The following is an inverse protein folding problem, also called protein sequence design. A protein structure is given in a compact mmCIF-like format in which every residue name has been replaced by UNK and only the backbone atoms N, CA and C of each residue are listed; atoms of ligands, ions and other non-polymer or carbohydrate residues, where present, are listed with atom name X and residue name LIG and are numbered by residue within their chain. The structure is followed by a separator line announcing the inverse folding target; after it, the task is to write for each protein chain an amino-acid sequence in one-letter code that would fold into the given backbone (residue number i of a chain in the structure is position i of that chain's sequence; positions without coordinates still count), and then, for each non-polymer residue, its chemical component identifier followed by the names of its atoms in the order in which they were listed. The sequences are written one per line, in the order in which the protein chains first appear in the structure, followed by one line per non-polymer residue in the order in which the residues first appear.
data_IF_980367180470
#
_entry.id   IF_980367180470
#
_cell.length_a   1.000
_cell.length_b   1.000
_cell.length_c   1.000
_cell.angle_alpha   90.00
_cell.angle_beta   90.00
_cell.angle_gamma   90.00
#
_symmetry.space_group_name_H-M   'P 1'
#
loop_
_entity.id
_entity.type
_entity.pdbx_description
1 polymer ?
#
# COMPACT_ATOMS: atom_id res chain seq x y z
N UNK A 1 10.68 9.80 -6.36
CA UNK A 1 11.36 8.55 -5.62
C UNK A 1 10.07 7.88 -5.04
N UNK A 2 10.09 6.43 -5.57
CA UNK A 2 8.80 5.53 -5.34
C UNK A 2 9.18 4.88 -3.83
N UNK A 3 8.39 4.87 -2.87
CA UNK A 3 8.39 4.13 -1.75
C UNK A 3 7.35 3.19 -2.19
N UNK A 4 7.25 2.06 -2.04
CA UNK A 4 6.65 0.65 -1.96
C UNK A 4 6.33 0.34 -0.60
N UNK A 5 4.69 0.38 -0.54
CA UNK A 5 4.57 -0.27 0.94
C UNK A 5 3.45 -1.57 1.04
N UNK A 6 3.95 -2.54 1.96
CA UNK A 6 3.08 -3.74 1.80
C UNK A 6 2.05 -3.91 3.08
N UNK A 7 0.84 -3.99 3.04
CA UNK A 7 0.15 -3.69 4.21
C UNK A 7 -0.68 -2.50 4.98
N UNK A 8 -0.21 -1.40 3.55
CA UNK A 8 -0.95 -0.03 3.68
C UNK A 8 -2.18 0.05 4.41
N UNK A 9 -2.95 -1.14 4.90
CA UNK A 9 -4.60 -1.29 4.92
C UNK A 9 -4.51 -1.28 6.63
N UNK A 10 -3.44 -1.69 7.18
CA UNK A 10 -3.22 -2.47 8.53
C UNK A 10 -2.75 -0.76 9.18
N UNK A 11 -2.43 -1.71 10.42
CA UNK A 11 -2.49 -0.55 11.88
C UNK A 11 -1.49 0.63 11.38
N UNK A 12 0.06 -0.25 11.54
CA UNK A 12 1.41 -0.20 11.40
C UNK A 12 1.42 1.07 10.35
N UNK A 13 0.87 0.39 8.62
CA UNK A 13 1.04 0.58 7.22
C UNK A 13 0.02 2.37 7.04
N UNK A 14 -0.93 2.48 7.84
CA UNK A 14 -1.80 3.37 7.60
C UNK A 14 -1.35 4.21 8.46
N UNK A 15 -0.53 4.55 9.57
CA UNK A 15 -0.16 5.66 10.36
C UNK A 15 1.20 6.18 9.50
N UNK A 16 2.47 5.01 9.53
CA UNK A 16 3.03 5.55 8.35
C UNK A 16 3.13 6.16 6.97
N UNK A 17 1.87 5.65 6.05
CA UNK A 17 0.90 6.69 4.82
C UNK A 17 0.90 7.95 6.04
N UNK A 18 0.26 8.37 7.40
CA UNK A 18 -0.52 9.67 7.37
C UNK A 18 0.70 10.65 7.53
N UNK A 19 2.27 9.97 8.29
CA UNK A 19 3.19 10.56 8.52
C UNK A 19 4.30 10.97 7.68
N UNK A 20 4.30 10.09 6.38
CA UNK A 20 5.60 10.18 5.56
C UNK A 20 5.05 9.79 4.02
N UNK A 21 3.58 9.50 3.70
CA UNK A 21 3.15 9.46 2.69
C UNK A 21 3.59 10.05 1.61
N UNK A 22 3.92 9.84 0.47
CA UNK A 22 4.29 10.95 -0.59
C UNK A 22 5.05 10.14 -1.63
N UNK A 23 3.88 10.14 -3.11
CA UNK A 23 4.02 9.25 -3.84
C UNK A 23 4.30 7.77 -3.57
N UNK A 24 3.10 6.62 -3.09
CA UNK A 24 3.29 5.72 -2.33
C UNK A 24 2.69 4.27 -3.67
N UNK A 25 3.60 3.61 -3.58
CA UNK A 25 2.73 2.56 -4.17
C UNK A 25 2.57 1.48 -3.21
N UNK A 26 1.25 1.15 -2.78
CA UNK A 26 0.78 0.74 -2.25
C UNK A 26 0.25 -1.09 -2.45
N UNK A 27 0.78 -1.94 -2.61
CA UNK A 27 0.46 -3.47 -2.31
C UNK A 27 -0.90 -3.91 -1.77
N UNK A 28 -2.09 -4.44 -1.94
CA UNK A 28 -3.51 -4.73 -1.67
C UNK A 28 -3.34 -6.30 -2.29
N UNK A 29 -4.28 -6.72 -1.22
CA UNK A 29 -4.14 -8.30 -1.59
C UNK A 29 -6.12 -8.21 -2.75
N UNK A 30 -6.54 -6.91 -2.80
CA UNK A 30 -8.08 -6.37 -3.40
C UNK A 30 -7.69 -6.00 -4.87
N UNK A 31 -9.32 -5.90 -5.78
CA UNK A 31 -8.45 -4.92 -6.64
C UNK A 31 -8.76 -3.36 -6.13
N UNK A 32 -7.80 -2.86 -7.06
CA UNK A 32 -7.94 -1.30 -6.64
C UNK A 32 -9.33 -0.65 -6.67
N UNK A 33 -10.28 -0.77 -6.88
CA UNK A 33 -11.69 0.32 -6.25
C UNK A 33 -12.10 -0.22 -4.76
N UNK A 34 -11.82 -1.34 -4.55
CA UNK A 34 -12.10 -2.18 -3.68
C UNK A 34 -10.85 -1.57 -2.19
N UNK A 35 -9.74 -2.24 -2.83
CA UNK A 35 -8.69 -1.29 -1.62
C UNK A 35 -8.81 0.01 -1.70
N UNK A 36 -9.25 1.36 -2.46
CA UNK A 36 -9.20 2.29 -2.59
C UNK A 36 -9.80 3.11 -1.07
N UNK A 37 -11.20 1.79 -0.88
CA UNK A 37 -12.34 2.12 0.12
C UNK A 37 -11.40 1.49 1.70
N UNK A 38 -11.04 0.59 1.52
CA UNK A 38 -10.31 0.22 2.76
C UNK A 38 -9.24 0.88 3.14
N UNK A 39 -8.57 1.64 2.02
CA UNK A 39 -7.45 2.62 2.75
C UNK A 39 -7.74 3.77 2.93
N UNK A 40 -8.93 4.43 2.59
CA UNK A 40 -9.59 5.82 3.42
C UNK A 40 -10.42 5.25 4.06
N UNK A 41 -10.31 4.54 4.85
CA UNK A 41 -10.98 3.77 5.63
C UNK A 41 -9.68 4.04 6.68
N UNK A 42 -8.46 3.26 6.35
CA UNK A 42 -7.17 2.71 7.27
C UNK A 42 -6.59 4.36 7.70
N UNK A 43 -6.83 5.51 6.55
CA UNK A 43 -5.89 6.34 6.68
C UNK A 43 -7.01 7.53 7.65
N UNK A 44 -7.96 7.23 7.88
CA UNK A 44 -9.38 8.11 8.72
C UNK A 44 -8.84 7.76 9.92
N UNK A 45 -8.81 6.54 10.56
CA UNK A 45 -8.48 5.92 11.32
C UNK A 45 -7.28 6.10 12.15
N UNK A 46 -6.59 6.63 11.43
CA UNK A 46 -4.86 6.45 11.68
C UNK A 46 -4.58 8.37 12.02
N UNK A 47 -6.04 8.97 11.94
CA UNK A 47 -5.67 10.54 11.69
C UNK A 47 -5.69 11.43 10.53
N UNK A 48 -5.62 10.64 9.36
CA UNK A 48 -5.63 11.93 7.86
C UNK A 48 -6.69 13.02 7.87
N UNK A 49 -6.59 13.82 8.38
CA UNK A 49 -7.18 15.06 8.09
C UNK A 49 -7.71 15.13 6.65
N UNK A 50 -8.21 16.34 6.06
CA UNK A 50 -8.79 16.29 4.71
C UNK A 50 -7.45 16.56 3.79
N UNK A 51 -6.64 16.97 3.98
CA UNK A 51 -5.23 17.10 3.54
C UNK A 51 -5.11 15.42 3.21
N UNK A 52 -4.90 14.65 3.99
CA UNK A 52 -3.97 13.70 4.09
C UNK A 52 -5.23 12.28 3.28
N UNK A 53 -6.39 12.98 3.15
CA UNK A 53 -7.24 12.15 2.01
C UNK A 53 -6.70 12.53 0.86
N UNK A 54 -6.49 14.16 0.74
CA UNK A 54 -5.84 14.29 -0.97
C UNK A 54 -4.98 13.65 -0.84
N UNK A 55 -3.99 13.18 -0.60
CA UNK A 55 -2.50 12.47 -0.73
C UNK A 55 -3.06 11.03 -1.02
N UNK A 56 -4.70 10.71 -0.60
CA UNK A 56 -5.02 9.18 -1.22
C UNK A 56 -4.90 9.06 -2.72
N UNK A 57 -4.97 10.16 -3.28
CA UNK A 57 -5.23 10.88 -5.27
C UNK A 57 -4.13 10.07 -5.53
N UNK A 58 -2.69 10.27 -4.81
CA UNK A 58 -1.27 10.06 -4.99
C UNK A 58 -0.53 8.47 -4.64
N UNK A 59 -1.67 8.00 -4.23
CA UNK A 59 -1.60 6.48 -3.91
C UNK A 59 -1.65 5.59 -4.72
N UNK A 60 -0.60 4.71 -5.46
CA UNK A 60 -0.60 4.20 -7.01
C UNK A 60 -1.05 2.76 -6.31
N UNK A 61 -1.96 2.22 -6.46
CA UNK A 61 -3.10 0.68 -5.88
C UNK A 61 -2.39 -0.35 -6.57
N UNK A 62 -1.53 -1.58 -6.40
CA UNK A 62 -1.33 -2.26 -7.05
C UNK A 62 -1.69 -3.48 -6.49
N UNK A 63 -2.57 -4.46 -6.93
CA UNK A 63 -3.40 -5.86 -6.66
C UNK A 63 -1.88 -6.97 -6.74
N UNK A 64 -1.72 -7.19 -5.12
CA UNK A 64 -0.83 -8.18 -4.96
C UNK A 64 -0.76 -8.79 -3.48
N UNK A 65 -0.30 -10.08 -3.28
CA UNK A 65 -0.08 -10.81 -2.37
C UNK A 65 1.16 -11.26 -2.10
N UNK A 66 1.92 -10.78 -1.17
CA UNK A 66 3.41 -10.62 -0.32
C UNK A 66 3.32 -12.55 -0.07
N UNK A 67 2.66 -13.13 -0.16
CA UNK A 67 2.95 -14.57 0.14
C UNK A 67 2.90 -15.85 -1.11
N UNK A 68 2.66 -15.02 -2.38
CA UNK A 68 3.09 -15.79 -3.45
C UNK A 68 3.88 -14.90 -4.42
N UNK A 69 4.73 -15.73 -5.42
CA UNK A 69 6.12 -15.42 -6.02
C UNK A 69 5.74 -14.37 -7.13
N UNK A 70 6.43 -13.40 -6.75
CA UNK A 70 6.27 -12.06 -8.02
C UNK A 70 5.64 -11.53 -6.67
N UNK A 71 5.02 -11.50 -5.58
CA UNK A 71 3.88 -10.68 -5.23
C UNK A 71 3.01 -10.67 -5.44
N UNK A 72 2.26 -11.81 -6.37
CA UNK A 72 1.18 -11.97 -7.46
C UNK A 72 0.97 -11.61 -8.38
N UNK A 73 2.00 -10.43 -9.27
CA UNK A 73 1.96 -9.50 -9.82
C UNK A 73 3.01 -10.35 -11.36
N UNK A 74 2.43 -10.25 -12.31
CA UNK A 74 2.82 -10.25 -13.50
C UNK A 74 4.47 -9.84 -13.89
N UNK A 75 5.40 -10.62 -14.38
CA UNK A 75 6.82 -10.14 -14.38
C UNK A 75 7.19 -8.87 -14.79
N UNK A 76 5.95 -8.10 -15.51
CA UNK A 76 6.71 -7.37 -16.26
C UNK A 76 6.30 -5.97 -15.29
N UNK A 77 5.50 -5.81 -14.79
CA UNK A 77 5.02 -5.19 -13.44
C UNK A 77 5.94 -5.47 -12.30
N UNK A 78 6.17 -6.32 -12.10
CA UNK A 78 6.91 -6.83 -10.73
C UNK A 78 8.77 -6.42 -11.08
N UNK A 79 8.86 -6.25 -12.53
CA UNK A 79 10.22 -6.14 -12.62
C UNK A 79 10.34 -4.34 -13.02
N UNK A 80 9.39 -3.98 -12.86
CA UNK A 80 9.06 -2.13 -13.15
C UNK A 80 8.93 -1.97 -11.49
N UNK A 81 8.39 -2.71 -10.63
CA UNK A 81 8.28 -2.02 -9.53
C UNK A 81 9.61 -2.34 -8.57
N UNK A 82 10.04 -3.41 -8.82
CA UNK A 82 11.50 -3.47 -8.36
C UNK A 82 12.90 -2.77 -9.32
N UNK A 83 12.32 -1.78 -10.22
CA UNK A 83 13.47 -0.79 -10.80
C UNK A 83 13.00 0.54 -10.01
N UNK A 84 12.13 0.45 -10.19
CA UNK A 84 11.43 2.08 -9.61
C UNK A 84 11.56 2.09 -8.10
N UNK A 85 11.17 0.67 -6.93
CA UNK A 85 11.48 0.88 -5.87
C UNK A 85 12.91 1.84 -5.47
N UNK A 86 12.67 2.82 -4.59
CA UNK A 86 13.64 3.44 -3.84
C UNK A 86 13.88 3.15 -2.46
N UNK A 87 12.44 2.85 -2.12
CA UNK A 87 12.34 2.14 -0.52
C UNK A 87 11.27 1.15 -0.64
N UNK A 88 11.37 0.26 0.39
CA UNK A 88 10.37 -0.73 0.71
C UNK A 88 9.87 -0.93 2.35
N UNK A 89 8.50 -0.16 2.65
CA UNK A 89 7.73 -0.38 3.44
C UNK A 89 7.30 -1.93 3.91
N UNK A 90 7.84 -2.93 4.92
CA UNK A 90 7.21 -3.68 4.46
C UNK A 90 6.50 -3.94 6.13
N UNK A 91 5.29 -3.92 6.12
CA UNK A 91 3.78 -3.57 7.22
C UNK A 91 3.20 -5.03 7.44
N UNK A 92 3.17 -5.77 5.98
CA UNK A 92 2.60 -6.71 5.29
C UNK A 92 3.17 -8.06 6.92
N UNK A 93 1.81 -8.28 7.73
CA UNK A 93 2.36 -9.92 8.41
C UNK A 93 1.03 -10.69 8.01
N UNK A 94 1.29 -11.90 8.35
CA UNK A 94 0.41 -13.23 7.95
C UNK A 94 -0.36 -13.07 9.04
N UNK A 95 -1.88 -12.79 9.23
CA UNK A 95 -2.25 -12.66 10.17
C UNK A 95 -3.39 -13.97 9.38
N UNK A 96 -3.39 -15.08 10.26
CA UNK A 96 -4.66 -16.37 10.01
C UNK A 96 -5.36 -16.15 11.38
N UNK A 97 -6.44 -15.73 10.82
CA UNK A 97 -7.34 -16.02 11.69
C UNK A 97 -7.41 -17.39 12.89
N UNK A 98 -6.69 -17.21 14.45
CA UNK A 98 -7.15 -17.70 15.27
C UNK A 98 -8.58 -18.83 15.09
#
# INVERSE_FOLDING_TARGET
MTTVITGATGFLGSHRLVRDGRRVTALARRDPPAARGRLAHALKAAGAGQGGLAALAEVHLLRGDVSRPCLGLDTGTYRALAEEAKEIWHCAAGHRPA
#
